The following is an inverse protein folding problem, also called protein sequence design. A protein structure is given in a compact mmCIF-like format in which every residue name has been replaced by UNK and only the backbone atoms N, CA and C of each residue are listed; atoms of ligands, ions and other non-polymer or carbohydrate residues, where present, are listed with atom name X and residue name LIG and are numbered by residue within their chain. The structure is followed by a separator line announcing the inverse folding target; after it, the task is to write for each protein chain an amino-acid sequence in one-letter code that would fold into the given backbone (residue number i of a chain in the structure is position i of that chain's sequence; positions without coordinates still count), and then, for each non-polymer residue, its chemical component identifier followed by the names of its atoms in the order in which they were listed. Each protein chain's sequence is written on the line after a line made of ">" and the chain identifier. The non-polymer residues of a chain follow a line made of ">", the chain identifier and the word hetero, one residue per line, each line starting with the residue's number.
data_IF_673952134653
#
_entry.id   IF_673952134653
#
_cell.length_a   1.000
_cell.length_b   1.000
_cell.length_c   1.000
_cell.angle_alpha   90.00
_cell.angle_beta   90.00
_cell.angle_gamma   90.00
#
_symmetry.space_group_name_H-M   'P 1'
#
loop_
_entity.id
_entity.type
_entity.pdbx_description
1 polymer ?
#
# COMPACT_ATOMS: atom_id res chain seq x y z
N UNK A 1 -17.28 14.65 -3.36
CA UNK A 1 -15.90 14.13 -3.40
C UNK A 1 -15.13 15.33 -3.44
N UNK A 2 -14.29 15.33 -3.07
CA UNK A 2 -13.06 16.82 -3.17
C UNK A 2 -12.30 16.33 -4.49
N UNK A 3 -12.50 17.45 -5.19
CA UNK A 3 -12.25 17.09 -6.70
C UNK A 3 -9.98 16.91 -6.34
N UNK A 4 -9.60 16.98 -5.06
CA UNK A 4 -8.41 17.23 -4.99
C UNK A 4 -7.81 16.20 -4.45
N UNK A 5 -8.09 14.66 -5.10
CA UNK A 5 -7.41 13.81 -4.68
C UNK A 5 -7.77 12.10 -5.48
N UNK A 6 -7.88 12.42 -6.77
CA UNK A 6 -8.27 11.60 -7.68
C UNK A 6 -7.31 11.00 -8.50
N UNK A 7 -7.04 9.84 -8.78
CA UNK A 7 -5.91 9.38 -9.72
C UNK A 7 -6.61 9.98 -11.07
N UNK A 8 -5.57 10.51 -11.67
CA UNK A 8 -6.15 10.79 -13.11
C UNK A 8 -5.74 10.08 -14.44
N UNK A 9 -4.88 9.70 -13.86
CA UNK A 9 -3.69 8.68 -15.03
C UNK A 9 -4.26 7.46 -14.12
N UNK A 10 -5.07 6.39 -14.89
CA UNK A 10 -5.46 5.07 -14.30
C UNK A 10 -4.33 4.15 -14.61
N UNK A 11 -3.34 4.23 -15.80
CA UNK A 11 -2.70 3.65 -16.08
C UNK A 11 -1.30 4.12 -15.72
N UNK A 12 -1.25 5.36 -15.67
CA UNK A 12 0.15 5.95 -14.73
C UNK A 12 1.02 5.74 -13.65
N UNK A 13 2.08 5.99 -13.30
CA UNK A 13 2.85 6.45 -12.05
C UNK A 13 1.99 6.76 -11.00
N UNK A 14 1.54 6.42 -9.67
CA UNK A 14 0.92 6.96 -8.83
C UNK A 14 1.74 6.64 -7.67
N UNK A 15 1.83 7.50 -6.95
CA UNK A 15 2.19 7.74 -5.51
C UNK A 15 0.93 7.95 -4.56
N UNK A 16 0.93 6.77 -3.67
CA UNK A 16 -0.12 7.35 -2.81
C UNK A 16 0.44 6.60 -1.60
N UNK A 17 0.07 7.61 -0.54
CA UNK A 17 -0.56 7.16 1.02
C UNK A 17 -1.62 6.45 1.48
N UNK A 18 -1.89 5.37 2.53
CA UNK A 18 -3.07 4.90 2.64
C UNK A 18 -3.21 5.00 3.85
N UNK A 19 -3.57 6.02 5.17
CA UNK A 19 -3.21 5.86 6.12
C UNK A 19 -4.43 4.56 7.21
N UNK A 20 -4.16 4.21 8.22
CA UNK A 20 -5.39 3.57 9.14
C UNK A 20 -6.29 4.55 9.14
N UNK A 21 -7.19 4.71 10.00
CA UNK A 21 -8.40 5.87 10.29
C UNK A 21 -7.88 6.12 11.42
N UNK A 22 -7.69 7.66 12.21
CA UNK A 22 -6.70 7.35 13.32
C UNK A 22 -5.48 7.19 13.46
N UNK A 23 -4.98 7.16 12.73
CA UNK A 23 -3.56 6.68 12.63
C UNK A 23 -2.78 5.12 13.51
N UNK A 24 -4.03 4.66 13.81
CA UNK A 24 -4.52 3.38 14.77
C UNK A 24 -3.32 2.50 13.91
N UNK A 25 -2.31 1.63 14.94
CA UNK A 25 -1.17 0.48 14.50
C UNK A 25 -1.70 -0.59 14.39
N UNK A 26 -2.65 -0.37 13.39
CA UNK A 26 -3.07 -1.93 13.30
C UNK A 26 -1.92 -2.92 12.46
N UNK A 27 -1.06 -2.43 11.74
CA UNK A 27 0.21 -3.84 10.89
C UNK A 27 1.38 -3.95 11.90
N UNK A 28 0.91 -3.44 13.44
CA UNK A 28 2.22 -4.42 14.38
C UNK A 28 1.43 -5.65 15.00
N UNK A 29 0.59 -6.10 14.16
CA UNK A 29 0.31 -7.89 14.31
C UNK A 29 0.46 -8.14 12.50
N UNK A 30 1.49 -9.36 12.37
CA UNK A 30 1.87 -10.00 11.33
C UNK A 30 0.20 -10.29 10.38
N UNK A 31 -0.94 -10.69 10.92
CA UNK A 31 -1.97 -10.88 10.58
C UNK A 31 -2.89 -9.92 9.33
N UNK A 32 -2.45 -8.51 10.30
CA UNK A 32 -2.99 -7.25 9.07
C UNK A 32 -2.27 -6.86 8.07
N UNK A 33 -0.85 -7.05 8.62
CA UNK A 33 0.14 -6.97 7.13
C UNK A 33 -0.23 -8.46 5.85
N UNK A 34 -0.84 -9.89 6.23
CA UNK A 34 -0.45 -10.79 5.53
C UNK A 34 -2.28 -10.28 4.87
N UNK A 35 -3.05 -9.85 5.44
CA UNK A 35 -4.22 -9.39 4.75
C UNK A 35 -4.06 -8.24 3.61
N UNK A 36 -3.30 -7.37 4.05
CA UNK A 36 -2.85 -6.49 3.05
C UNK A 36 -2.15 -7.09 1.75
N UNK A 37 -1.42 -8.14 2.07
CA UNK A 37 -0.43 -8.25 1.42
C UNK A 37 -0.91 -9.66 0.49
N UNK A 38 -1.88 -9.96 0.84
CA UNK A 38 -2.38 -11.28 -0.14
C UNK A 38 -3.35 -10.75 -0.88
N UNK A 39 -4.12 -9.86 -0.64
CA UNK A 39 -5.61 -8.91 -1.39
C UNK A 39 -4.13 -7.95 -2.48
N UNK A 40 -2.87 -7.69 -2.37
CA UNK A 40 -2.19 -6.92 -3.68
C UNK A 40 -1.83 -8.58 -4.21
N UNK A 41 -1.23 -9.54 -4.14
CA UNK A 41 -0.94 -10.59 -4.65
C UNK A 41 -2.07 -10.97 -5.39
N UNK A 42 -3.40 -11.23 -4.86
CA UNK A 42 -4.57 -11.35 -5.65
C UNK A 42 -5.07 -10.09 -6.79
N UNK A 43 -4.55 -9.10 -6.64
CA UNK A 43 -4.86 -7.62 -7.48
C UNK A 43 -4.01 -8.11 -8.62
N UNK A 44 -2.23 -7.89 -8.53
CA UNK A 44 -1.19 -8.27 -9.08
C UNK A 44 -1.69 -9.62 -10.45
N UNK A 45 -2.37 -10.97 -9.55
CA UNK A 45 -2.95 -11.80 -10.67
C UNK A 45 -3.81 -11.72 -11.73
N UNK A 46 -4.94 -10.89 -11.03
CA UNK A 46 -6.13 -10.85 -11.40
C UNK A 46 -6.82 -9.48 -11.97
N UNK A 47 -5.87 -8.36 -12.11
CA UNK A 47 -6.79 -7.09 -11.97
C UNK A 47 -5.35 -6.21 -12.48
N UNK A 48 -4.47 -6.57 -13.13
CA UNK A 48 -3.50 -6.00 -14.09
C UNK A 48 -2.52 -4.71 -12.66
N UNK A 49 -2.81 -5.03 -11.64
CA UNK A 49 -2.09 -4.24 -10.53
C UNK A 49 -0.74 -4.47 -10.54
N UNK A 50 0.00 -3.22 -10.79
CA UNK A 50 1.66 -3.47 -10.96
C UNK A 50 1.83 -2.43 -9.57
N UNK A 51 2.71 -3.29 -8.64
CA UNK A 51 3.39 -2.55 -7.34
C UNK A 51 4.95 -2.32 -7.83
N UNK A 52 5.44 -1.38 -8.10
CA UNK A 52 6.84 -0.50 -8.24
C UNK A 52 7.29 -0.06 -7.14
N UNK A 53 6.88 0.29 -5.95
CA UNK A 53 7.63 0.20 -4.46
C UNK A 53 6.67 0.58 -3.38
N UNK A 54 7.47 -0.15 -2.22
CA UNK A 54 6.22 -0.37 -1.27
C UNK A 54 6.79 -0.03 0.38
N UNK A 55 5.79 0.36 1.11
CA UNK A 55 6.11 -0.05 2.29
C UNK A 55 5.16 0.34 3.45
N UNK A 56 4.55 -0.72 3.80
CA UNK A 56 4.12 -1.41 5.47
C UNK A 56 4.32 -1.02 7.00
N UNK A 57 3.60 0.34 6.72
CA UNK A 57 4.53 0.83 8.24
C UNK A 57 3.32 0.48 9.40
N UNK A 58 3.24 0.42 10.80
CA UNK A 58 2.55 0.43 11.41
C UNK A 58 0.93 0.66 11.69
N UNK A 59 0.98 1.57 11.11
CA UNK A 59 -0.48 2.56 11.03
C UNK A 59 -0.48 3.37 9.60
N UNK A 60 0.21 2.94 8.51
CA UNK A 60 -0.36 3.23 7.00
C UNK A 60 1.04 2.76 6.02
N UNK A 61 0.49 2.65 4.79
CA UNK A 61 0.83 2.09 3.51
C UNK A 61 1.30 3.65 2.81
N UNK A 62 2.75 3.53 2.42
CA UNK A 62 3.09 3.84 1.19
C UNK A 62 3.50 2.79 0.19
N UNK A 63 2.90 3.58 -1.33
CA UNK A 63 3.02 3.09 -2.09
C UNK A 63 3.32 3.71 -3.77
N UNK A 64 3.89 3.03 -4.65
CA UNK A 64 4.16 3.35 -5.95
C UNK A 64 3.20 2.61 -6.88
N UNK A 65 2.38 2.52 -7.36
CA UNK A 65 1.42 1.30 -8.04
C UNK A 65 0.90 2.21 -9.41
N UNK A 66 0.64 1.10 -10.53
CA UNK A 66 0.12 1.44 -11.97
C UNK A 66 -0.88 0.21 -11.85
N UNK A 67 -1.62 0.02 -13.06
CA UNK A 67 -2.73 -0.68 -13.37
C UNK A 67 -2.56 -0.43 -15.16
N UNK A 68 -2.80 -2.01 -15.52
CA UNK A 68 -2.90 -2.25 -16.96
C UNK A 68 -4.44 -2.45 -17.24
N UNK A 69 -4.43 -1.74 -18.25
CA UNK A 69 -5.66 -1.97 -19.56
C UNK A 69 -6.56 -3.41 -19.32
N UNK A 70 -7.73 -3.79 -19.63
CA UNK A 70 -8.84 -2.82 -19.04
C UNK A 70 -9.00 -2.43 -17.69
N UNK A 71 -8.25 -2.42 -16.88
CA UNK A 71 -8.98 -2.52 -14.89
C UNK A 71 -8.24 -0.99 -14.62
N UNK A 72 -8.61 -0.24 -13.45
CA UNK A 72 -8.53 1.06 -13.52
C UNK A 72 -7.86 1.17 -12.30
N UNK A 73 -6.73 2.01 -11.80
CA UNK A 73 -5.96 2.01 -10.61
C UNK A 73 -6.87 2.76 -9.38
N UNK A 74 -8.04 3.16 -9.74
CA UNK A 74 -8.36 3.93 -8.92
C UNK A 74 -9.67 3.13 -8.34
N UNK A 75 -10.54 1.95 -8.95
CA UNK A 75 -11.34 0.77 -8.56
C UNK A 75 -10.26 -0.40 -8.31
N UNK A 76 -8.96 -0.33 -8.35
CA UNK A 76 -8.62 -1.83 -7.77
C UNK A 76 -7.81 -1.12 -6.37
N UNK A 77 -7.83 0.04 -6.17
CA UNK A 77 -7.61 0.68 -4.58
C UNK A 77 -8.78 0.79 -4.15
N UNK A 78 -9.90 0.95 -4.31
CA UNK A 78 -10.85 0.88 -3.91
C UNK A 78 -11.70 -0.02 -3.47
N UNK A 79 -11.41 -1.13 -4.27
CA UNK A 79 -11.99 -2.61 -4.26
C UNK A 79 -10.82 -3.42 -2.80
N UNK A 80 -10.06 -3.04 -2.97
CA UNK A 80 -8.49 -3.86 -2.14
C UNK A 80 -8.87 -2.61 -0.83
N UNK A 81 -8.96 -1.41 -0.93
CA UNK A 81 -9.50 -1.09 0.78
C UNK A 81 -10.81 -1.93 1.59
N UNK A 82 -11.83 -2.14 0.30
CA UNK A 82 -12.98 -2.20 0.82
C UNK A 82 -12.95 -3.80 1.17
N UNK A 83 -11.72 -4.70 0.60
CA UNK A 83 -11.81 -6.34 1.16
C UNK A 83 -10.89 -6.36 2.39
N UNK A 84 -9.73 -5.58 2.84
CA UNK A 84 -8.94 -5.38 3.80
C UNK A 84 -9.52 -5.06 5.27
N UNK A 85 -10.50 -3.95 4.71
CA UNK A 85 -11.12 -3.03 6.08
C UNK A 85 -12.34 -4.56 6.31
N UNK A 86 -12.92 -5.44 5.48
CA UNK A 86 -13.50 -6.63 5.24
C UNK A 86 -13.12 -7.62 6.81
N UNK A 87 -11.78 -8.39 5.84
CA UNK A 87 -11.04 -9.33 6.29
C UNK A 87 -10.81 -8.71 7.75
N UNK A 88 -10.21 -7.36 8.37
CA UNK A 88 -9.69 -7.31 9.69
C UNK A 88 -10.71 -6.96 10.48
N UNK A 89 -12.25 -6.51 9.68
CA UNK A 89 -13.34 -6.96 10.77
C UNK A 89 -13.74 -8.07 11.19
N UNK A 90 -13.77 -9.40 10.22
CA UNK A 90 -13.91 -10.74 10.10
C UNK A 90 -13.20 -11.18 11.37
N UNK A 91 -11.71 -10.71 11.00
CA UNK A 91 -10.94 -11.57 11.74
C UNK A 91 -11.08 -11.18 13.46
N UNK A 92 -11.19 -9.88 13.56
CA UNK A 92 -11.77 -8.95 14.97
C UNK A 92 -12.61 -9.32 15.96
N UNK A 93 -13.70 -9.89 14.56
CA UNK A 93 -15.07 -9.99 15.65
C UNK A 93 -15.11 -11.65 15.87
N UNK A 94 -14.56 -12.25 15.19
CA UNK A 94 -14.39 -13.43 15.57
C UNK A 94 -13.48 -14.23 16.80
N UNK A 95 -14.29 -13.89 17.93
CA UNK A 95 -13.97 -14.33 19.27
C UNK A 95 -13.06 -15.69 19.45
N UNK A 96 -12.68 -16.58 18.42
CA UNK A 96 -11.70 -17.31 18.54
C UNK A 96 -10.36 -16.64 17.94
N UNK A 97 -10.27 -15.94 17.62
CA UNK A 97 -8.75 -15.37 16.82
C UNK A 97 -7.75 -15.01 18.64
N UNK A 98 -6.50 -14.94 18.57
CA UNK A 98 -6.19 -13.94 19.81
C UNK A 98 -5.49 -12.67 19.47
N UNK A 99 -6.76 -11.83 19.49
CA UNK A 99 -5.93 -10.05 19.62
C UNK A 99 -7.00 -9.30 20.95
N UNK A 100 -5.68 -9.48 21.42
CA UNK A 100 -5.70 -8.41 22.47
C UNK A 100 -6.62 -6.90 22.79
N UNK A 101 -5.93 -6.36 21.54
CA UNK A 101 -6.52 -4.79 21.22
C UNK A 101 -7.92 -4.90 20.79
N UNK A 102 -8.72 -6.22 20.70
CA UNK A 102 -10.08 -6.68 19.93
C UNK A 102 -11.27 -5.20 20.21
N UNK A 103 -11.17 -4.78 21.46
CA UNK A 103 -12.38 -4.34 22.09
C UNK A 103 -12.04 -2.69 21.61
N UNK A 104 -10.78 -2.52 22.06
CA UNK A 104 -10.26 -0.90 21.46
C UNK A 104 -9.96 -0.94 20.01
N UNK A 105 -9.85 -1.76 19.61
CA UNK A 105 -9.56 -1.35 18.04
C UNK A 105 -11.02 -1.22 17.53
N UNK A 106 -12.26 -2.12 17.66
CA UNK A 106 -13.52 -2.28 17.43
C UNK A 106 -13.75 -0.96 18.08
N UNK A 107 -13.52 -0.40 19.25
CA UNK A 107 -14.41 0.96 19.64
C UNK A 107 -14.04 1.90 18.99
N UNK A 108 -12.46 1.76 18.87
CA UNK A 108 -12.18 3.16 17.58
C UNK A 108 -12.28 2.93 16.26
N UNK A 109 -12.55 2.19 15.30
CA UNK A 109 -13.01 1.89 14.18
C UNK A 109 -14.50 2.29 14.08
N UNK A 110 -15.61 2.08 15.12
CA UNK A 110 -16.59 2.75 15.01
C UNK A 110 -16.83 3.91 15.44
N UNK A 111 -15.81 4.43 17.04
CA UNK A 111 -16.00 5.87 16.74
C UNK A 111 -15.71 6.88 15.49
N UNK A 112 -14.64 6.51 15.05
CA UNK A 112 -14.27 7.10 13.52
C UNK A 112 -15.33 7.12 12.45
N UNK A 113 -16.33 6.25 12.33
CA UNK A 113 -17.77 5.93 11.52
C UNK A 113 -18.11 6.48 11.66
N UNK A 114 -18.31 7.50 13.16
CA UNK A 114 -19.64 8.27 13.23
C UNK A 114 -19.57 9.48 12.56
N UNK A 115 -20.54 10.11 12.08
CA UNK A 115 -21.08 10.83 11.44
C UNK A 115 -20.73 11.26 10.33
N UNK A 116 -19.89 10.19 9.38
CA UNK A 116 -19.75 10.00 8.45
C UNK A 116 -21.25 9.73 6.78
N UNK A 117 -20.86 10.71 5.87
CA UNK A 117 -22.09 11.01 5.17
C UNK A 117 -22.49 9.02 4.75
N UNK A 118 -21.87 8.46 4.75
CA UNK A 118 -22.22 6.92 4.36
C UNK A 118 -22.57 5.75 5.63
N UNK A 119 -23.60 5.71 6.13
CA UNK A 119 -24.17 4.73 7.25
C UNK A 119 -23.32 3.61 7.27
N UNK A 120 -21.86 3.64 7.61
CA UNK A 120 -21.38 2.65 7.98
C UNK A 120 -20.94 2.41 9.15
N UNK A 121 -20.71 1.24 9.89
CA UNK A 121 -20.49 0.86 11.10
C UNK A 121 -19.00 0.63 11.27
N UNK A 122 -18.00 0.77 10.77
CA UNK A 122 -16.97 0.66 11.17
C UNK A 122 -16.26 1.40 9.79
N UNK A 123 -15.16 2.16 10.36
CA UNK A 123 -13.69 3.03 9.29
C UNK A 123 -12.54 2.25 9.56
N UNK A 124 -12.45 1.36 8.60
CA UNK A 124 -10.37 1.05 8.77
C UNK A 124 -9.24 2.02 7.87
N UNK A 125 -10.17 2.32 6.84
CA UNK A 125 -9.16 3.44 6.21
C UNK A 125 -9.21 4.83 5.73
N UNK A 126 -8.33 5.44 6.03
CA UNK A 126 -8.88 6.86 5.47
C UNK A 126 -9.65 6.73 4.01
N UNK A 127 -10.32 7.47 3.61
CA UNK A 127 -11.57 7.80 2.64
C UNK A 127 -10.03 8.02 1.39
N UNK A 128 -9.44 9.28 1.82
CA UNK A 128 -8.08 9.80 0.62
C UNK A 128 -7.02 9.18 0.78
N UNK A 129 -6.88 8.81 -0.89
CA UNK A 129 -4.88 8.26 -1.08
C UNK A 129 -3.86 9.29 -0.76
N UNK A 130 -4.29 10.95 -1.66
CA UNK A 130 -3.31 11.45 -1.53
C UNK A 130 -2.87 11.09 -2.80
N UNK A 131 -3.26 11.03 -3.81
CA UNK A 131 -2.34 10.35 -5.11
C UNK A 131 -1.46 11.67 -5.69
N UNK A 132 -0.33 11.27 -6.15
CA UNK A 132 0.11 12.28 -6.75
C UNK A 132 0.82 11.46 -7.92
N UNK A 133 0.71 11.91 -9.05
CA UNK A 133 0.86 11.62 -10.40
C UNK A 133 2.30 11.51 -10.42
N UNK A 134 3.06 10.78 -10.99
CA UNK A 134 4.79 10.89 -11.06
C UNK A 134 5.09 10.94 -12.42
N UNK A 135 5.81 11.97 -13.29
CA UNK A 135 6.09 12.20 -14.16
C UNK A 135 7.56 12.78 -14.55
N UNK A 136 8.78 12.31 -13.58
CA UNK A 136 9.98 12.36 -13.79
C UNK A 136 11.33 11.72 -13.08
N UNK A 137 11.59 11.23 -13.80
CA UNK A 137 13.07 10.02 -13.00
C UNK A 137 12.91 10.70 -11.32
N UNK A 138 13.21 11.93 -11.59
CA UNK A 138 13.84 12.47 -10.47
C UNK A 138 12.76 12.95 -9.29
N UNK A 139 11.98 12.97 -9.68
CA UNK A 139 10.30 13.06 -8.81
C UNK A 139 10.55 11.19 -8.37
N UNK A 140 10.04 10.55 -9.26
CA UNK A 140 9.79 9.06 -9.06
C UNK A 140 11.19 8.13 -8.13
N UNK A 141 12.41 8.70 -8.19
CA UNK A 141 13.97 8.30 -7.47
C UNK A 141 13.62 9.06 -6.01
N UNK A 142 13.31 10.30 -5.75
CA UNK A 142 13.04 10.71 -4.23
C UNK A 142 11.89 9.97 -3.81
N UNK A 143 10.56 9.64 -4.46
CA UNK A 143 9.72 8.83 -3.92
C UNK A 143 9.98 7.77 -3.61
N UNK A 144 10.41 6.62 -4.18
CA UNK A 144 11.18 5.59 -4.13
C UNK A 144 11.98 5.87 -2.71
N UNK A 145 13.22 6.73 -2.60
CA UNK A 145 13.75 6.82 -1.27
C UNK A 145 13.11 7.13 -0.15
N UNK A 146 12.51 7.97 -0.44
CA UNK A 146 11.65 8.30 0.79
C UNK A 146 10.51 6.99 1.22
N UNK A 147 9.76 6.16 0.32
CA UNK A 147 9.01 4.56 0.97
C UNK A 147 10.02 3.93 1.99
N UNK A 148 11.18 3.68 1.06
CA UNK A 148 12.48 2.55 1.36
C UNK A 148 13.10 3.66 2.71
N UNK A 149 13.37 4.54 3.05
CA UNK A 149 13.67 5.20 4.21
C UNK A 149 12.54 5.47 5.34
N UNK A 150 11.08 5.31 4.79
CA UNK A 150 10.15 5.41 5.96
C UNK A 150 10.40 4.63 7.32
N UNK A 151 11.23 3.40 7.10
CA UNK A 151 11.28 2.49 8.53
C UNK A 151 12.50 2.83 9.17
N UNK A 152 13.39 3.42 8.61
CA UNK A 152 14.70 3.83 8.85
C UNK A 152 14.26 4.79 10.18
N UNK A 153 13.99 6.70 9.05
CA UNK A 153 13.41 7.64 10.23
C UNK A 153 12.34 7.50 10.99
N UNK A 154 11.50 6.11 10.86
CA UNK A 154 10.47 6.06 12.38
C UNK A 154 11.66 5.37 13.66
N UNK A 155 12.83 4.96 13.07
CA UNK A 155 13.64 4.37 14.24
C UNK A 155 13.52 2.58 14.04
N UNK A 156 12.43 1.88 13.14
CA UNK A 156 12.09 0.35 13.25
C UNK A 156 13.53 -0.33 12.92
N UNK A 157 14.40 0.32 12.23
CA UNK A 157 15.22 -0.35 11.07
C UNK A 157 16.90 0.50 11.00
N UNK A 158 18.23 0.01 11.08
CA UNK A 158 19.15 1.14 11.10
C UNK A 158 19.31 1.12 9.42
N UNK A 159 18.99 0.01 8.20
CA UNK A 159 18.95 0.11 7.13
C UNK A 159 17.52 -0.21 6.22
N UNK A 160 17.66 0.45 5.09
CA UNK A 160 16.15 0.12 4.32
C UNK A 160 15.94 -1.69 4.11
N UNK A 161 16.41 -2.29 3.29
CA UNK A 161 17.13 -3.69 3.58
C UNK A 161 16.84 -4.50 4.47
N UNK A 162 16.98 -4.27 5.67
CA UNK A 162 16.60 -4.86 6.94
C UNK A 162 14.46 -5.11 7.45
N UNK A 163 13.47 -3.72 6.72
CA UNK A 163 12.52 -3.48 6.70
C UNK A 163 12.14 -4.57 5.96
N UNK A 164 11.72 -5.67 6.01
CA UNK A 164 11.10 -6.98 5.39
C UNK A 164 9.85 -6.45 4.65
N UNK A 165 8.70 -5.75 5.25
CA UNK A 165 7.38 -5.38 4.47
C UNK A 165 7.62 -3.89 3.63
N UNK A 166 8.58 -4.19 3.08
CA UNK A 166 8.98 -3.26 2.18
C UNK A 166 9.56 -3.53 0.64
N UNK A 167 9.54 -2.90 -0.34
CA UNK A 167 10.35 -3.38 -1.52
C UNK A 167 12.14 -2.94 -1.44
N UNK A 168 12.29 -2.54 -0.65
CA UNK A 168 13.98 -1.99 -0.39
C UNK A 168 14.80 -3.17 -0.74
N UNK A 169 14.45 -4.36 0.73
CA UNK A 169 15.32 -5.93 -0.05
C UNK A 169 15.50 -6.41 -1.44
N UNK A 170 14.16 -6.19 -2.43
CA UNK A 170 14.35 -5.97 -3.69
C UNK A 170 15.30 -5.41 -4.50
N UNK A 171 15.40 -3.97 -3.93
CA UNK A 171 15.74 -2.65 -4.96
C UNK A 171 17.41 -3.21 -4.27
N UNK A 172 17.83 -3.32 -3.21
CA UNK A 172 18.96 -3.64 -2.77
C UNK A 172 19.64 -4.56 -3.52
N UNK A 173 18.87 -6.33 -3.70
CA UNK A 173 19.43 -7.04 -3.86
C UNK A 173 19.90 -6.87 -5.42
N UNK A 174 18.48 -6.20 -5.95
CA UNK A 174 18.80 -6.46 -7.78
C UNK A 174 19.83 -5.12 -7.93
N UNK A 175 20.40 -4.14 -7.71
CA UNK A 175 21.30 -3.39 -7.79
C UNK A 175 22.70 -4.36 -7.01
N UNK A 176 22.93 -5.22 -6.39
CA UNK A 176 23.91 -5.53 -5.76
C UNK A 176 24.37 -6.82 -6.68
N UNK A 177 23.29 -7.68 -7.20
CA UNK A 177 23.60 -9.38 -8.02
C UNK A 177 22.97 -8.91 -9.23
N UNK A 178 21.59 -8.45 -9.50
CA UNK A 178 21.02 -8.66 -10.44
C UNK A 178 19.99 -9.50 -10.39
N UNK A 179 20.08 -10.02 -9.23
CA UNK A 179 18.95 -11.68 -8.57
C UNK A 179 17.69 -10.83 -7.56
N UNK A 180 16.27 -11.61 -7.94
CA UNK A 180 15.59 -11.26 -7.48
C UNK A 180 15.86 -12.23 -5.78
N UNK A 181 15.33 -11.31 -5.04
CA UNK A 181 15.46 -12.31 -3.44
C UNK A 181 14.33 -13.56 -3.73
N UNK A 182 14.52 -14.62 -3.12
CA UNK A 182 13.84 -15.65 -3.07
C UNK A 182 12.62 -15.36 -2.11
N UNK A 183 12.94 -14.63 -0.76
CA UNK A 183 12.01 -13.96 -0.16
C UNK A 183 10.88 -12.76 0.01
N UNK A 184 10.89 -12.45 -1.39
CA UNK A 184 10.30 -10.69 -1.59
C UNK A 184 8.75 -11.33 -1.46
N UNK A 185 8.12 -10.07 -1.03
CA UNK A 185 7.09 -10.69 -0.21
C UNK A 185 5.15 -10.31 -1.44
N UNK A 186 6.25 -9.68 -2.32
CA UNK A 186 5.52 -9.04 -3.57
C UNK A 186 6.13 -9.06 -4.91
N UNK A 187 5.91 -9.45 -6.51
CA UNK A 187 6.21 -9.39 -7.36
C UNK A 187 6.35 -7.68 -7.95
N UNK A 188 7.79 -7.40 -8.00
CA UNK A 188 7.84 -5.93 -7.99
C UNK A 188 8.04 -5.70 -9.11
N UNK A 189 7.57 -4.64 -10.08
CA UNK A 189 7.73 -4.23 -11.49
C UNK A 189 8.53 -3.20 -11.15
N UNK A 190 9.89 -3.61 -11.42
CA UNK A 190 10.53 -2.33 -10.93
C UNK A 190 10.76 -1.23 -11.93
N UNK A 191 11.21 -0.33 -11.48
CA UNK A 191 10.94 1.56 -11.98
C UNK A 191 11.98 1.61 -13.06
N UNK A 192 12.78 1.06 -13.46
CA UNK A 192 13.64 1.12 -14.42
C UNK A 192 12.64 0.44 -15.51
N UNK A 193 12.56 -0.33 -15.35
CA UNK A 193 11.82 -1.53 -17.15
C UNK A 193 10.55 -0.52 -17.19
N UNK A 194 10.15 0.47 -16.38
CA UNK A 194 8.84 1.32 -16.87
C UNK A 194 9.48 2.14 -18.03
N UNK A 195 10.64 3.03 -17.80
CA UNK A 195 11.30 3.68 -18.45
C UNK A 195 11.36 2.67 -19.60
N UNK A 196 11.96 1.59 -19.61
CA UNK A 196 12.40 1.00 -21.23
C UNK A 196 11.44 0.49 -21.84
N UNK A 197 9.86 0.39 -21.02
CA UNK A 197 9.01 -0.17 -22.15
C UNK A 197 7.90 0.24 -23.13
N UNK A 198 7.80 1.98 -21.90
CA UNK A 198 7.15 2.94 -22.34
C UNK A 198 7.80 3.81 -23.26
N UNK A 199 9.16 3.83 -23.47
CA UNK A 199 10.10 4.49 -24.41
C UNK A 199 9.83 6.05 -23.88
N UNK A 200 10.83 6.85 -23.87
CA UNK A 200 10.65 8.30 -23.73
C UNK A 200 9.72 9.60 -25.13
N UNK A 201 9.38 8.72 -25.60
CA UNK A 201 8.25 9.20 -26.38
C UNK A 201 6.86 9.66 -26.63
N UNK A 202 5.92 8.59 -25.42
CA UNK A 202 4.66 8.41 -25.44
C UNK A 202 3.67 9.53 -24.72
N UNK A 203 4.89 10.33 -24.28
CA UNK A 203 4.35 11.55 -23.67
C UNK A 203 3.59 13.05 -24.21
#
# INVERSE_FOLDING_TARGET
>A
MSVRYKIRDQHGLNYMTCPITGWVDLFTRQVYREIVLDSWRYCQQHKGFQVHAYTLMPNHVHLIASCQPPFRLEEVMRDWKRHTARQTLLYLQDKTNIESRRDWLLYLFSYFALGKKHKQTYQIWQHDNHPIELYSEQVISQKIDYIHLNAVRAGFVDKPEDWKYSSAPFYAATKESGAVPADILLDIVPIWQWFYEEGPGSW
#
